data_IF_944345267552
#
_entry.id   IF_944345267552
#
_cell.length_a   1.000
_cell.length_b   1.000
_cell.length_c   1.000
_cell.angle_alpha   90.00
_cell.angle_beta   90.00
_cell.angle_gamma   90.00
#
_symmetry.space_group_name_H-M   'P 1'
#
loop_
_entity.id
_entity.type
_entity.pdbx_description
1 polymer ?
#
# COMPACT_ATOMS: atom_id res chain seq x y z
N UNK A 1 -42.49 -17.14 2.06
CA UNK A 1 -41.48 -17.31 1.68
C UNK A 1 -41.02 -16.81 0.36
N UNK A 2 -39.58 -16.45 0.35
CA UNK A 2 -39.30 -16.00 -0.96
C UNK A 2 -39.29 -14.01 -1.39
N UNK A 3 -38.45 -13.55 -0.78
CA UNK A 3 -38.07 -12.55 -0.97
C UNK A 3 -36.33 -12.12 -0.39
N UNK A 4 -35.48 -13.37 -0.95
CA UNK A 4 -34.05 -13.25 -1.10
C UNK A 4 -33.66 -13.38 -2.82
N UNK A 5 -32.85 -12.99 -3.05
CA UNK A 5 -32.19 -12.86 -4.12
C UNK A 5 -32.64 -11.35 -4.63
N UNK A 6 -31.53 -10.62 -4.92
CA UNK A 6 -31.02 -9.80 -5.97
C UNK A 6 -29.95 -8.18 -5.28
N UNK A 7 -28.89 -8.46 -5.12
CA UNK A 7 -28.12 -7.64 -4.75
C UNK A 7 -26.93 -8.11 -5.90
N UNK A 8 -26.59 -7.94 -6.98
CA UNK A 8 -25.34 -7.90 -7.77
C UNK A 8 -26.12 -6.95 -8.98
N UNK A 9 -25.49 -5.86 -9.26
CA UNK A 9 -25.35 -5.17 -10.58
C UNK A 9 -24.77 -3.64 -10.48
N UNK A 10 -23.38 -3.94 -9.89
CA UNK A 10 -22.91 -2.64 -9.49
C UNK A 10 -21.28 -2.58 -9.73
N UNK A 11 -20.59 -3.75 -10.84
CA UNK A 11 -19.36 -4.41 -10.66
C UNK A 11 -19.19 -4.50 -12.20
N UNK A 12 -19.55 -4.12 -12.99
CA UNK A 12 -18.76 -4.13 -14.37
C UNK A 12 -18.58 -2.96 -15.19
N UNK A 13 -17.77 -1.33 -14.91
CA UNK A 13 -17.32 -0.16 -15.63
C UNK A 13 -16.07 -0.22 -15.30
N UNK A 14 -15.00 -0.40 -14.96
CA UNK A 14 -13.39 -0.21 -14.80
C UNK A 14 -12.58 -0.42 -15.38
N UNK A 15 -12.96 -1.46 -16.35
CA UNK A 15 -11.49 -2.44 -17.21
C UNK A 15 -11.05 -2.02 -18.29
N UNK A 16 -11.24 -0.92 -18.76
CA UNK A 16 -11.47 0.21 -20.29
C UNK A 16 -10.47 0.94 -20.55
N UNK A 17 -9.46 0.77 -19.31
CA UNK A 17 -8.41 2.12 -19.28
C UNK A 17 -7.26 1.84 -19.46
N UNK A 18 -6.70 0.74 -19.61
CA UNK A 18 -5.10 -0.08 -19.38
C UNK A 18 -4.97 -0.21 -20.47
N UNK A 19 -4.68 0.49 -21.80
CA UNK A 19 -3.96 0.04 -23.43
C UNK A 19 -3.59 1.50 -23.41
N UNK A 20 -2.59 1.88 -22.91
CA UNK A 20 -1.75 2.83 -23.91
C UNK A 20 -0.15 2.43 -22.91
N UNK A 21 0.57 1.88 -23.68
CA UNK A 21 2.14 1.85 -23.45
C UNK A 21 2.72 2.12 -24.88
N UNK A 22 3.87 2.57 -24.35
CA UNK A 22 5.21 2.84 -25.38
C UNK A 22 5.65 3.85 -26.25
N UNK A 23 6.55 4.45 -25.57
CA UNK A 23 7.97 5.19 -26.35
C UNK A 23 8.30 6.24 -25.15
N UNK A 24 9.61 5.99 -25.00
CA UNK A 24 10.80 6.04 -26.01
C UNK A 24 11.87 5.58 -25.24
N UNK A 25 12.67 4.66 -26.08
CA UNK A 25 14.38 4.73 -25.73
C UNK A 25 14.79 5.69 -26.44
N UNK A 26 16.08 6.22 -25.94
CA UNK A 26 17.31 6.27 -26.72
C UNK A 26 18.39 6.17 -25.77
N UNK A 27 19.21 5.75 -26.82
CA UNK A 27 20.44 5.42 -25.63
C UNK A 27 21.59 6.99 -25.70
N UNK A 28 22.25 7.52 -24.99
CA UNK A 28 23.27 8.42 -25.02
C UNK A 28 24.47 8.24 -23.96
N UNK A 29 25.60 7.58 -25.02
CA UNK A 29 26.92 7.05 -24.78
C UNK A 29 27.85 7.64 -23.51
N UNK A 30 28.20 7.46 -22.35
CA UNK A 30 29.68 7.58 -21.91
C UNK A 30 30.20 8.90 -21.26
N UNK A 31 30.08 8.65 -19.63
CA UNK A 31 31.98 9.14 -19.74
C UNK A 31 31.34 8.29 -17.75
N UNK A 32 32.42 7.18 -17.85
CA UNK A 32 33.15 6.86 -17.02
C UNK A 32 33.75 8.11 -15.68
N UNK A 33 33.29 7.92 -15.11
CA UNK A 33 34.36 8.73 -13.47
C UNK A 33 34.17 7.95 -12.71
N UNK A 34 35.05 7.21 -12.16
CA UNK A 34 35.37 6.26 -10.91
C UNK A 34 35.27 7.69 -9.82
N UNK A 35 34.42 7.68 -9.16
CA UNK A 35 34.25 8.17 -7.83
C UNK A 35 33.67 7.50 -6.84
N UNK A 36 34.46 6.58 -5.95
CA UNK A 36 34.44 5.86 -5.01
C UNK A 36 33.63 7.14 -3.79
N UNK A 37 32.28 7.20 -3.97
CA UNK A 37 31.21 7.33 -3.24
C UNK A 37 30.84 5.78 -3.00
N UNK A 38 30.56 5.93 -1.24
CA UNK A 38 29.30 4.48 -1.44
C UNK A 38 27.99 4.83 -1.26
N UNK A 39 28.02 4.42 -2.77
CA UNK A 39 26.55 4.27 -3.17
C UNK A 39 26.14 2.96 -2.06
N UNK A 40 25.49 3.44 -1.17
CA UNK A 40 24.16 2.77 -0.97
C UNK A 40 23.44 2.59 -1.85
N UNK A 41 23.60 1.88 -2.41
CA UNK A 41 21.85 1.33 -3.04
C UNK A 41 20.95 1.04 -2.68
N UNK A 42 19.77 2.16 -2.43
CA UNK A 42 19.08 2.39 -1.77
C UNK A 42 17.96 1.13 -2.84
N UNK A 43 17.89 0.08 -1.86
CA UNK A 43 16.98 -0.91 -2.68
C UNK A 43 16.14 -0.49 -2.39
N UNK A 44 15.23 0.30 -4.04
CA UNK A 44 14.32 0.46 -3.72
C UNK A 44 13.10 -0.49 -3.73
N UNK A 45 13.24 -0.61 -2.69
CA UNK A 45 11.85 -1.83 -1.73
C UNK A 45 10.94 -1.89 -2.52
N UNK A 46 10.55 -2.36 -3.12
CA UNK A 46 9.10 -2.39 -3.28
C UNK A 46 8.02 -2.36 -2.34
N UNK A 47 7.19 -1.69 -1.89
CA UNK A 47 6.40 -1.26 -0.23
C UNK A 47 5.78 -2.61 -0.86
N UNK A 48 6.21 -4.04 0.70
CA UNK A 48 5.61 -4.88 0.82
C UNK A 48 4.38 -5.17 1.78
N UNK A 49 4.22 -4.13 2.22
CA UNK A 49 3.10 -3.93 3.36
C UNK A 49 2.38 -3.08 3.41
N UNK A 50 1.18 -2.88 3.59
CA UNK A 50 -0.25 -1.81 3.29
C UNK A 50 -0.66 -2.11 5.04
N UNK A 51 -0.78 -0.68 5.80
CA UNK A 51 -1.31 -0.72 6.84
C UNK A 51 -2.72 0.39 6.25
N UNK A 52 -3.51 -0.17 6.88
CA UNK A 52 -5.44 0.55 6.89
C UNK A 52 -6.41 -0.16 7.36
N UNK A 53 -6.92 0.66 7.81
CA UNK A 53 -8.31 0.50 8.33
C UNK A 53 -9.16 -1.21 7.81
N UNK A 54 -9.54 -1.86 8.91
CA UNK A 54 -9.86 -3.71 8.28
C UNK A 54 -11.16 -3.41 9.38
N UNK A 55 -12.35 -3.37 9.42
CA UNK A 55 -13.35 -4.03 9.83
C UNK A 55 -13.33 -2.76 11.43
N UNK A 56 -13.19 -1.20 10.83
CA UNK A 56 -12.85 -0.24 11.87
C UNK A 56 -11.53 -0.70 12.87
N UNK A 57 -10.72 -1.75 12.46
CA UNK A 57 -9.41 -1.91 13.23
C UNK A 57 -8.45 -1.54 12.38
N UNK A 58 -7.18 -1.21 12.96
CA UNK A 58 -6.16 -1.33 12.80
C UNK A 58 -5.65 -2.44 11.85
N UNK A 59 -5.09 -2.69 10.55
CA UNK A 59 -4.52 -3.90 9.91
C UNK A 59 -3.43 -3.93 8.78
N UNK A 60 -2.55 -4.60 8.80
CA UNK A 60 -1.76 -4.98 8.06
C UNK A 60 -2.14 -6.09 7.35
N UNK A 61 -1.60 -5.88 5.02
CA UNK A 61 -1.80 -6.55 4.19
C UNK A 61 -0.73 -6.67 3.93
N UNK A 62 -0.21 -8.14 3.64
CA UNK A 62 1.01 -7.72 2.61
C UNK A 62 0.55 -7.84 0.93
N UNK A 63 1.24 -7.52 -0.27
CA UNK A 63 1.63 -7.50 -1.05
C UNK A 63 0.36 -8.57 -1.64
N UNK A 64 -0.24 -8.48 -2.28
CA UNK A 64 -1.51 -9.55 -2.90
C UNK A 64 -2.65 -10.11 -2.47
N UNK A 65 -2.48 -9.81 -0.96
CA UNK A 65 -3.77 -10.10 -0.12
C UNK A 65 -4.99 -9.29 0.00
N UNK A 66 -6.05 -9.76 -0.46
CA UNK A 66 -7.36 -9.01 -0.02
C UNK A 66 -7.76 -8.81 1.63
N UNK A 67 -7.20 -10.53 2.03
CA UNK A 67 -7.21 -10.30 3.89
C UNK A 67 -6.08 -9.87 4.39
N UNK A 68 -6.44 -9.19 5.56
CA UNK A 68 -5.21 -8.85 6.45
C UNK A 68 -4.62 -9.73 7.13
N UNK A 69 -3.08 -9.64 6.49
CA UNK A 69 -2.54 -11.10 7.59
C UNK A 69 -2.35 -10.12 9.02
N UNK A 70 -2.31 -9.45 9.70
CA UNK A 70 -2.69 -9.26 10.81
C UNK A 70 -3.61 -8.11 11.32
N UNK A 71 -4.14 -8.22 12.36
CA UNK A 71 -5.34 -7.21 12.98
C UNK A 71 -4.96 -6.82 14.27
N UNK A 72 -4.86 -5.83 14.57
CA UNK A 72 -4.48 -5.10 15.68
C UNK A 72 -5.94 -5.03 16.84
N UNK A 73 -5.52 -4.96 17.88
CA UNK A 73 -7.08 -4.85 18.88
C UNK A 73 -7.08 -3.21 18.86
N UNK A 74 -6.93 -2.25 17.53
CA UNK A 74 -6.90 -1.04 18.25
C UNK A 74 -8.25 -0.18 17.18
N UNK A 75 -8.90 0.17 17.55
CA UNK A 75 -10.26 1.16 17.21
C UNK A 75 -9.61 2.23 16.01
N UNK A 76 -9.73 2.22 14.76
CA UNK A 76 -9.50 3.19 14.10
C UNK A 76 -9.75 4.67 14.44
N UNK A 77 -11.24 4.45 14.53
CA UNK A 77 -12.10 5.61 15.11
C UNK A 77 -11.04 6.49 16.83
N UNK A 78 -10.50 5.70 17.48
CA UNK A 78 -10.03 6.21 18.41
C UNK A 78 -8.52 6.97 18.82
N UNK A 79 -8.45 6.93 17.41
CA UNK A 79 -6.90 7.48 17.07
C UNK A 79 -7.37 8.81 16.64
N UNK A 80 -6.46 9.77 16.50
CA UNK A 80 -6.23 11.15 15.71
C UNK A 80 -6.66 11.07 14.60
N UNK A 81 -7.46 12.45 14.39
CA UNK A 81 -8.45 12.19 13.04
C UNK A 81 -7.07 12.31 11.81
N UNK A 82 -6.63 13.18 12.02
CA UNK A 82 -5.37 12.93 10.69
C UNK A 82 -4.73 11.16 10.29
N UNK A 83 -5.09 10.68 11.77
CA UNK A 83 -4.38 9.24 11.61
C UNK A 83 -5.51 8.62 10.81
N UNK A 84 -6.23 8.95 11.09
CA UNK A 84 -7.83 8.01 10.12
C UNK A 84 -8.18 8.25 9.19
N UNK A 85 -7.59 9.55 8.83
CA UNK A 85 -7.68 9.72 6.90
C UNK A 85 -6.17 9.45 6.78
N UNK A 86 -5.40 9.18 7.19
CA UNK A 86 -4.33 8.79 6.63
C UNK A 86 -4.70 6.74 6.37
N UNK A 87 -4.78 5.97 7.28
CA UNK A 87 -5.12 4.85 7.79
C UNK A 87 -6.36 4.17 6.72
N UNK A 88 -7.46 5.17 6.08
CA UNK A 88 -8.17 5.33 5.06
C UNK A 88 -8.25 5.46 3.85
N UNK A 89 -7.08 6.12 3.37
CA UNK A 89 -6.41 6.06 2.08
C UNK A 89 -5.10 4.89 1.71
N UNK A 90 -4.94 4.18 3.19
CA UNK A 90 -3.68 3.13 3.32
C UNK A 90 -2.51 3.77 3.11
N UNK A 91 -1.54 3.16 3.75
CA UNK A 91 0.13 3.62 4.27
C UNK A 91 0.64 2.31 2.97
N UNK A 92 1.71 2.53 2.70
CA UNK A 92 2.63 1.69 1.85
C UNK A 92 3.67 1.67 2.53
N UNK A 93 4.30 0.60 3.04
CA UNK A 93 5.98 0.73 4.04
C UNK A 93 6.59 -0.26 3.02
N UNK A 94 8.08 0.14 2.52
CA UNK A 94 8.58 -1.11 1.96
C UNK A 94 9.47 -1.92 3.03
N UNK A 95 9.38 -1.66 4.29
CA UNK A 95 10.15 -2.62 5.23
C UNK A 95 9.62 -3.10 6.47
N UNK A 96 9.53 -3.94 7.25
CA UNK A 96 9.40 -4.40 8.35
C UNK A 96 9.78 -3.75 9.08
N UNK A 97 10.93 -3.26 9.70
CA UNK A 97 11.31 -2.02 10.39
C UNK A 97 10.24 -0.80 10.20
N UNK A 98 9.89 -0.36 9.24
CA UNK A 98 9.22 1.20 9.30
C UNK A 98 7.76 0.64 9.12
N UNK A 99 7.29 -0.24 9.22
CA UNK A 99 5.88 -1.15 9.58
C UNK A 99 5.27 -0.90 11.14
N UNK A 100 6.84 -1.54 11.63
CA UNK A 100 6.75 -1.62 12.91
C UNK A 100 6.83 -0.44 13.78
N UNK A 101 7.72 0.40 13.31
CA UNK A 101 8.14 1.70 13.54
C UNK A 101 6.23 2.44 13.31
N UNK A 102 5.87 2.01 12.33
CA UNK A 102 4.03 3.20 12.22
C UNK A 102 3.33 2.43 13.25
N UNK A 103 3.39 0.83 13.04
CA UNK A 103 2.34 0.56 14.50
C UNK A 103 2.69 0.82 15.62
N UNK A 104 3.69 1.12 15.98
CA UNK A 104 3.69 1.41 17.79
C UNK A 104 3.70 3.13 18.00
N UNK A 105 3.75 3.98 16.56
CA UNK A 105 2.84 5.01 16.64
C UNK A 105 1.71 5.17 17.19
N UNK A 106 0.90 4.16 16.60
CA UNK A 106 -0.80 4.29 16.82
C UNK A 106 -1.08 3.38 17.34
N UNK A 107 0.26 2.62 18.55
CA UNK A 107 -0.34 2.07 19.53
C UNK A 107 0.08 2.43 20.62
N UNK A 108 0.64 3.62 20.53
CA UNK A 108 1.46 4.08 21.66
C UNK A 108 0.71 4.88 22.73
#
# INVERSE_FOLDING_TARGET
MKNAVLLTLAGVFIISLITLGIAYAMPTAAQDESSSAAESITSIAEPEYLLRAYEGKLAVFTKDLVTPDLVFDVYVRTLPETDQEQLQRGIWVASYDKLTELVEDYIS
#
